data_IF_082261547449
#
_entry.id   IF_082261547449
#
_cell.length_a   1.000
_cell.length_b   1.000
_cell.length_c   1.000
_cell.angle_alpha   90.00
_cell.angle_beta   90.00
_cell.angle_gamma   90.00
#
_symmetry.space_group_name_H-M   'P 1'
#
loop_
_entity.id
_entity.type
_entity.pdbx_description
1 polymer ?
#
# COMPACT_ATOMS: atom_id res chain seq x y z
N UNK A 1 -7.05 -12.01 8.40
CA UNK A 1 -6.44 -11.03 7.53
C UNK A 1 -4.86 -10.54 7.88
N UNK A 2 -4.00 -11.17 8.82
CA UNK A 2 -2.56 -11.01 8.76
C UNK A 2 -2.01 -12.12 8.04
N UNK A 3 -2.62 -13.37 7.50
CA UNK A 3 -1.81 -14.29 6.75
C UNK A 3 -2.18 -14.04 5.72
N UNK A 4 -3.30 -13.01 4.91
CA UNK A 4 -3.05 -12.84 3.36
C UNK A 4 -2.07 -12.22 2.77
N UNK A 5 -1.92 -12.64 1.52
CA UNK A 5 -0.93 -11.73 0.76
C UNK A 5 -2.04 -10.92 -0.40
N UNK A 6 -1.48 -9.51 -0.39
CA UNK A 6 -1.89 -8.54 -0.85
C UNK A 6 -1.61 -8.54 -1.93
N UNK A 7 -2.07 -7.81 -3.21
CA UNK A 7 -1.53 -7.65 -4.26
C UNK A 7 -2.27 -6.48 -4.89
N UNK A 8 -1.59 -6.10 -5.76
CA UNK A 8 -1.92 -4.64 -6.28
C UNK A 8 -2.71 -5.30 -7.62
N UNK A 9 -4.36 -4.84 -7.81
CA UNK A 9 -4.88 -5.64 -8.61
C UNK A 9 -4.88 -5.35 -9.97
N UNK A 10 -5.21 -6.05 -11.01
CA UNK A 10 -4.64 -5.87 -12.21
C UNK A 10 -4.55 -4.55 -12.83
N UNK A 11 -5.86 -3.93 -12.97
CA UNK A 11 -6.34 -3.11 -13.22
C UNK A 11 -5.26 -1.91 -12.80
N UNK A 12 -4.74 -1.97 -11.68
CA UNK A 12 -3.88 -0.92 -11.61
C UNK A 12 -2.38 -0.75 -11.45
N UNK A 13 -1.75 0.11 -11.72
CA UNK A 13 -0.33 0.40 -11.53
C UNK A 13 -0.16 1.03 -10.56
N UNK A 14 0.99 1.14 -9.30
CA UNK A 14 1.85 1.75 -9.18
C UNK A 14 2.52 2.48 -9.87
N UNK A 15 3.19 3.65 -9.74
CA UNK A 15 3.98 4.49 -10.42
C UNK A 15 4.59 5.26 -9.13
N UNK A 16 6.00 5.57 -9.34
CA UNK A 16 6.84 6.72 -8.78
C UNK A 16 7.05 8.19 -9.54
N UNK A 17 6.53 8.59 -9.40
CA UNK A 17 6.39 10.29 -10.28
C UNK A 17 7.80 11.26 -9.62
N UNK A 18 9.22 11.07 -10.37
CA UNK A 18 10.14 11.72 -9.88
C UNK A 18 9.93 13.03 -10.04
N UNK A 19 9.24 13.64 -10.47
CA UNK A 19 8.54 14.98 -11.20
C UNK A 19 8.26 15.73 -9.52
N UNK A 20 7.54 15.41 -8.99
CA UNK A 20 7.00 15.71 -8.15
C UNK A 20 7.15 14.17 -6.65
N UNK A 21 8.09 13.72 -6.82
CA UNK A 21 8.68 13.07 -5.50
C UNK A 21 7.53 12.18 -5.18
N UNK A 22 6.55 11.24 -6.03
CA UNK A 22 5.10 10.97 -5.16
C UNK A 22 5.21 9.92 -5.86
N UNK A 23 4.35 8.84 -4.99
CA UNK A 23 4.08 7.66 -5.50
C UNK A 23 2.48 7.85 -6.16
N UNK A 24 1.84 7.46 -7.41
CA UNK A 24 0.98 7.02 -7.81
C UNK A 24 0.40 5.99 -8.20
N UNK A 25 -1.31 5.60 -8.38
CA UNK A 25 -1.42 4.59 -8.30
C UNK A 25 -2.86 4.91 -9.97
N UNK A 26 -2.28 4.02 -10.88
CA UNK A 26 -2.53 4.61 -12.26
C UNK A 26 -4.04 3.47 -12.99
N UNK A 27 -4.98 3.67 -13.07
CA UNK A 27 -5.62 3.03 -13.80
C UNK A 27 -6.63 3.44 -14.99
N UNK A 28 -7.26 2.39 -16.05
CA UNK A 28 -7.79 2.95 -16.47
C UNK A 28 -8.31 4.68 -16.96
N UNK A 29 -9.06 4.86 -16.43
CA UNK A 29 -10.02 6.27 -16.13
C UNK A 29 -9.29 7.08 -15.41
N UNK A 30 -8.15 7.22 -14.72
CA UNK A 30 -7.68 7.99 -14.22
C UNK A 30 -6.14 7.76 -13.14
N UNK A 31 -6.24 8.12 -12.02
CA UNK A 31 -4.80 8.18 -11.29
C UNK A 31 -5.21 9.10 -10.01
N UNK A 32 -4.68 7.91 -9.03
CA UNK A 32 -4.95 8.65 -7.02
C UNK A 32 -3.44 9.40 -6.95
N UNK A 33 -3.49 10.02 -6.04
CA UNK A 33 -2.36 11.07 -5.96
C UNK A 33 -2.06 10.15 -4.43
N UNK A 34 -1.04 9.56 -4.40
CA UNK A 34 -0.62 8.83 -2.68
C UNK A 34 -0.26 9.88 -2.07
N UNK A 35 -0.30 9.93 -0.71
CA UNK A 35 0.36 10.63 0.16
C UNK A 35 1.42 9.62 0.46
N UNK A 36 2.57 10.34 1.08
CA UNK A 36 3.90 9.70 1.84
C UNK A 36 3.38 8.15 2.57
N UNK A 37 2.48 7.76 3.35
CA UNK A 37 2.47 6.67 4.27
C UNK A 37 1.74 6.22 2.95
N UNK A 38 -0.06 6.38 2.10
CA UNK A 38 0.06 5.36 1.58
C UNK A 38 0.91 4.85 0.30
N UNK A 39 1.82 5.55 -0.17
CA UNK A 39 2.90 5.36 -0.84
C UNK A 39 3.80 4.71 -0.68
N UNK A 40 4.26 4.65 0.62
CA UNK A 40 5.27 3.59 1.49
C UNK A 40 4.93 2.46 1.42
N UNK A 41 3.09 2.39 2.21
CA UNK A 41 2.84 1.34 2.13
C UNK A 41 2.56 -0.04 1.10
N UNK A 42 2.12 0.73 -0.04
CA UNK A 42 1.71 0.07 -1.39
C UNK A 42 3.10 -0.42 -2.42
N UNK A 43 3.96 0.54 -2.08
CA UNK A 43 5.39 0.02 -2.58
C UNK A 43 6.20 -1.49 -2.33
N UNK A 44 5.47 -1.26 -0.81
CA UNK A 44 6.02 -2.12 -0.40
C UNK A 44 5.33 -4.00 -0.50
N UNK A 45 3.88 -4.14 -1.22
CA UNK A 45 3.42 -5.41 -1.39
C UNK A 45 4.00 -5.72 -2.91
N UNK A 46 4.30 -6.80 -2.73
CA UNK A 46 5.38 -7.62 -3.37
C UNK A 46 4.63 -8.97 -4.01
N UNK A 47 3.34 -9.16 -3.74
CA UNK A 47 2.63 -10.39 -3.87
C UNK A 47 3.30 -11.75 -3.33
N UNK A 48 4.08 -11.34 -2.25
CA UNK A 48 4.77 -12.38 -1.62
C UNK A 48 4.87 -12.04 -0.22
N UNK A 49 4.62 -10.88 0.32
CA UNK A 49 4.92 -10.98 1.94
C UNK A 49 3.70 -10.93 2.48
N UNK A 50 3.02 -10.90 3.32
CA UNK A 50 1.65 -11.10 4.27
C UNK A 50 1.57 -9.92 4.50
N UNK A 51 0.46 -9.23 5.02
CA UNK A 51 -0.24 -8.33 5.90
C UNK A 51 0.94 -8.01 7.27
N UNK A 52 0.60 -9.21 7.94
CA UNK A 52 1.67 -9.09 8.71
C UNK A 52 3.39 -9.05 8.88
N UNK A 53 3.46 -9.13 7.73
CA UNK A 53 5.23 -9.08 7.02
C UNK A 53 5.17 -7.18 6.96
N UNK A 54 4.31 -6.82 6.11
CA UNK A 54 3.86 -5.73 5.96
C UNK A 54 3.95 -4.50 7.06
N UNK A 55 3.05 -5.30 8.13
CA UNK A 55 3.18 -4.12 9.48
C UNK A 55 4.29 -4.35 10.04
N UNK A 56 5.05 -5.77 10.20
CA UNK A 56 5.96 -5.13 11.03
C UNK A 56 7.07 -4.51 9.75
N UNK A 57 7.51 -4.70 8.53
CA UNK A 57 8.78 -3.55 7.64
C UNK A 57 7.93 -2.33 8.21
N UNK A 58 7.05 -2.03 8.60
CA UNK A 58 6.93 -0.37 8.56
C UNK A 58 6.61 0.16 9.90
N UNK A 59 5.97 -0.82 10.77
CA UNK A 59 6.64 -0.97 12.85
C UNK A 59 8.41 -0.32 12.19
N UNK A 60 8.90 -1.12 11.95
CA UNK A 60 10.52 -0.99 11.88
C UNK A 60 10.87 -0.04 11.17
N UNK A 61 10.22 0.53 9.93
CA UNK A 61 10.74 1.95 9.10
C UNK A 61 10.31 3.21 9.65
N UNK A 62 9.15 2.90 10.94
CA UNK A 62 8.65 3.84 11.66
C UNK A 62 8.46 4.04 12.98
N UNK A 63 9.79 3.43 13.39
CA UNK A 63 9.80 2.79 14.98
C UNK A 63 9.16 3.67 15.92
N UNK A 64 8.93 5.18 15.98
CA UNK A 64 8.62 6.17 17.04
C UNK A 64 6.99 6.58 16.52
N UNK A 65 6.25 5.76 15.82
CA UNK A 65 4.78 6.03 15.54
C UNK A 65 4.34 4.55 15.48
N UNK A 66 3.09 4.61 16.08
CA UNK A 66 2.23 3.25 16.38
C UNK A 66 1.47 3.22 15.31
N UNK A 67 2.22 2.64 14.02
CA UNK A 67 2.03 2.50 12.66
C UNK A 67 0.63 1.23 12.56
N UNK A 68 0.57 0.50 13.22
CA UNK A 68 0.00 -0.91 13.03
C UNK A 68 -1.14 -0.95 12.78
N UNK A 69 -2.43 -0.35 13.15
CA UNK A 69 -3.41 0.00 13.29
C UNK A 69 -4.00 0.94 12.28
N UNK A 70 -2.83 1.88 11.87
CA UNK A 70 -2.84 2.70 10.72
C UNK A 70 -2.46 1.82 9.36
N UNK A 71 -2.08 1.04 9.27
CA UNK A 71 -1.66 0.18 8.30
C UNK A 71 -2.69 -0.98 7.83
N UNK A 72 -3.34 -1.23 9.17
CA UNK A 72 -4.02 -2.14 8.98
C UNK A 72 -5.86 -1.81 8.32
N UNK A 73 -5.76 -0.64 8.73
CA UNK A 73 -6.87 0.17 8.31
C UNK A 73 -6.68 0.77 6.71
N UNK A 74 -5.64 1.08 6.28
CA UNK A 74 -5.48 1.67 5.50
C UNK A 74 -5.55 0.39 4.47
N UNK A 75 -4.84 -1.17 4.55
CA UNK A 75 -4.96 -2.06 3.82
C UNK A 75 -6.21 -2.75 3.73
N UNK A 76 -7.26 -2.21 4.39
CA UNK A 76 -8.40 -2.89 4.18
C UNK A 76 -9.39 -1.63 3.54
N UNK A 77 -9.23 -0.46 3.63
CA UNK A 77 -9.77 0.57 2.79
C UNK A 77 -9.37 0.62 1.16
N UNK A 78 -8.38 0.13 0.86
CA UNK A 78 -7.41 -0.05 -0.08
C UNK A 78 -8.08 -1.63 -0.80
N UNK A 79 -8.22 -2.36 0.12
CA UNK A 79 -8.67 -4.02 -0.25
C UNK A 79 -10.10 -3.19 -0.70
N UNK A 80 -11.26 -2.88 0.16
CA UNK A 80 -12.10 -2.09 -0.75
C UNK A 80 -12.77 -1.12 -1.42
N UNK A 81 -11.43 0.12 -1.99
CA UNK A 81 -11.97 0.57 -3.20
C UNK A 81 -11.70 -0.25 -4.16
N UNK A 82 -10.86 -1.17 -4.10
CA UNK A 82 -10.49 -2.41 -5.11
C UNK A 82 -9.29 -2.24 -5.75
N UNK A 83 -8.13 -1.43 -4.77
CA UNK A 83 -6.64 -1.10 -5.12
C UNK A 83 -6.39 -2.70 -5.13
N UNK A 84 -6.30 -3.66 -4.11
CA UNK A 84 -5.90 -4.74 -3.36
C UNK A 84 -7.20 -6.24 -3.38
N UNK A 85 -6.26 -6.96 -4.28
CA UNK A 85 -6.30 -8.32 -3.94
C UNK A 85 -5.68 -9.29 -3.29
N UNK A 86 -6.84 -10.51 -2.84
CA UNK A 86 -5.81 -11.16 -1.91
C UNK A 86 -6.07 -12.69 -2.49
#
# INVERSE_FOLDING_TARGET
>A
MMQLIPRIAPLYRLQHEATQARWVLLYPEGMVRLNDAAGDILRRIDGASTVAMLVEQLEQAWPEAEVRDDVLEFLRDAHERGWLVC
#
